data_IF_365051503237
#
_entry.id   IF_365051503237
#
_cell.length_a   1.000
_cell.length_b   1.000
_cell.length_c   1.000
_cell.angle_alpha   90.00
_cell.angle_beta   90.00
_cell.angle_gamma   90.00
#
_symmetry.space_group_name_H-M   'P 1'
#
loop_
_entity.id
_entity.type
_entity.pdbx_description
1 polymer ?
#
# COMPACT_ATOMS: atom_id res chain seq x y z
N UNK A 1 2.26 15.12 20.41
CA UNK A 1 0.67 15.74 19.33
C UNK A 1 1.58 15.51 17.89
N UNK A 2 0.34 15.43 17.39
CA UNK A 2 0.22 15.25 16.00
C UNK A 2 0.83 16.70 15.04
N UNK A 3 1.91 17.15 14.14
CA UNK A 3 1.87 17.99 13.15
C UNK A 3 0.40 18.72 12.74
N UNK A 4 0.61 20.16 12.29
CA UNK A 4 -0.52 20.32 11.86
C UNK A 4 -1.16 19.87 10.67
N UNK A 5 -0.21 19.42 9.75
CA UNK A 5 -0.66 18.68 8.57
C UNK A 5 -1.10 17.24 8.57
N UNK A 6 -0.75 16.79 9.33
CA UNK A 6 -1.78 15.53 9.96
C UNK A 6 -3.18 15.43 10.78
N UNK A 7 -3.31 16.59 11.22
CA UNK A 7 -4.18 17.30 11.82
C UNK A 7 -5.34 17.63 11.01
N UNK A 8 -4.61 18.02 9.51
CA UNK A 8 -5.50 18.78 8.39
C UNK A 8 -5.49 17.90 7.68
N UNK A 9 -5.00 16.81 7.74
CA UNK A 9 -5.04 15.39 6.82
C UNK A 9 -6.05 14.48 7.59
N UNK A 10 -5.98 14.51 8.79
CA UNK A 10 -7.30 13.49 9.64
C UNK A 10 -8.53 14.32 9.54
N UNK A 11 -8.70 15.76 9.71
CA UNK A 11 -9.92 16.52 9.62
C UNK A 11 -10.74 16.25 8.28
N UNK A 12 -9.94 16.57 7.44
CA UNK A 12 -10.57 16.13 5.75
C UNK A 12 -10.83 14.72 5.85
N UNK A 13 -10.75 13.73 6.35
CA UNK A 13 -10.87 12.57 6.21
C UNK A 13 -12.52 11.91 6.75
N UNK A 14 -12.69 10.93 6.40
CA UNK A 14 -13.72 10.28 7.31
C UNK A 14 -13.65 9.07 7.61
N UNK A 15 -14.52 8.39 8.84
CA UNK A 15 -14.01 6.55 9.02
C UNK A 15 -15.24 6.18 8.95
N UNK A 16 -15.65 4.55 8.59
CA UNK A 16 -16.27 3.74 8.54
C UNK A 16 -16.28 2.44 9.56
N UNK A 17 -17.31 2.21 10.19
CA UNK A 17 -17.17 1.68 11.53
C UNK A 17 -17.49 -0.21 10.41
N UNK A 18 -16.33 -0.90 10.41
CA UNK A 18 -16.37 -2.51 10.18
C UNK A 18 -16.55 -3.08 10.96
N UNK A 19 -17.68 -4.09 10.66
CA UNK A 19 -18.19 -4.67 11.59
C UNK A 19 -17.60 -6.14 12.06
N UNK A 20 -17.19 -6.90 10.99
CA UNK A 20 -16.26 -8.23 11.36
C UNK A 20 -14.65 -7.66 12.25
N UNK A 21 -14.47 -6.69 11.85
CA UNK A 21 -13.14 -6.19 12.61
C UNK A 21 -13.66 -5.42 14.05
N UNK A 22 -14.39 -4.42 14.33
CA UNK A 22 -14.87 -4.58 15.22
C UNK A 22 -14.62 -3.02 15.47
N UNK A 23 -13.90 -2.30 14.52
CA UNK A 23 -13.42 -1.12 14.20
C UNK A 23 -13.61 -0.37 13.58
N UNK A 24 -12.87 0.62 13.62
CA UNK A 24 -13.49 2.36 12.26
C UNK A 24 -11.84 2.01 11.48
N UNK A 25 -12.50 1.88 10.31
CA UNK A 25 -11.24 2.34 9.08
C UNK A 25 -12.03 3.64 8.53
N UNK A 26 -10.39 4.17 8.47
CA UNK A 26 -10.54 5.71 7.76
C UNK A 26 -9.93 5.51 6.53
N UNK A 27 -10.77 6.80 5.89
CA UNK A 27 -10.46 6.89 4.11
C UNK A 27 -10.57 8.07 4.12
N UNK A 28 -9.25 8.78 3.21
CA UNK A 28 -10.08 10.57 2.11
C UNK A 28 -10.33 9.52 1.01
N UNK A 29 -11.72 10.36 0.72
CA UNK A 29 -12.60 10.54 -0.36
C UNK A 29 -12.63 12.02 -1.03
N UNK A 30 -11.57 11.51 -1.76
CA UNK A 30 -11.34 13.54 -2.60
C UNK A 30 -11.98 13.36 -3.99
N UNK A 31 -12.96 14.62 -4.45
CA UNK A 31 -12.69 14.97 -5.82
C UNK A 31 -14.58 15.19 -5.57
N UNK A 32 -14.87 14.57 -6.95
CA UNK A 32 -16.71 14.04 -7.26
C UNK A 32 -16.64 12.67 -7.17
N UNK A 33 -18.00 12.46 -6.37
CA UNK A 33 -18.24 11.37 -5.52
C UNK A 33 -18.73 10.36 -6.42
N UNK A 34 -19.27 10.97 -7.42
CA UNK A 34 -20.29 10.43 -8.06
C UNK A 34 -19.28 9.95 -9.64
N UNK A 35 -18.35 9.97 -9.58
CA UNK A 35 -17.21 9.91 -10.59
C UNK A 35 -17.48 8.30 -10.85
N UNK A 36 -17.12 8.18 -12.45
CA UNK A 36 -17.11 6.83 -12.85
C UNK A 36 -16.04 6.04 -12.57
N UNK A 37 -15.80 4.64 -12.12
CA UNK A 37 -14.70 3.88 -12.26
C UNK A 37 -13.46 3.90 -12.79
N UNK A 38 -13.92 4.97 -14.10
CA UNK A 38 -12.97 5.41 -15.24
C UNK A 38 -12.33 6.55 -14.84
N UNK A 39 -13.05 7.06 -14.12
CA UNK A 39 -12.45 8.81 -13.24
C UNK A 39 -11.87 8.68 -11.86
N UNK A 40 -11.69 7.11 -11.62
CA UNK A 40 -11.52 6.98 -9.93
C UNK A 40 -10.30 6.16 -9.62
N UNK A 41 -9.07 6.93 -8.58
CA UNK A 41 -8.42 5.83 -8.53
C UNK A 41 -8.66 5.56 -6.94
N UNK A 42 -7.86 4.46 -6.75
CA UNK A 42 -8.18 3.72 -5.46
C UNK A 42 -6.89 3.31 -4.92
N UNK A 43 -6.38 4.08 -3.91
CA UNK A 43 -4.75 4.20 -3.94
C UNK A 43 -4.88 3.27 -2.55
N UNK A 44 -3.78 2.55 -2.27
CA UNK A 44 -3.07 1.72 -1.35
C UNK A 44 -1.95 1.83 -0.70
N UNK A 45 -1.59 1.98 0.20
CA UNK A 45 -0.24 2.41 1.16
C UNK A 45 0.05 1.35 1.52
N UNK A 46 1.73 1.42 2.03
CA UNK A 46 2.26 0.18 2.20
C UNK A 46 2.59 0.25 3.78
N UNK A 47 3.42 -0.84 4.09
CA UNK A 47 4.36 -0.70 5.62
C UNK A 47 5.50 -0.37 5.82
N UNK A 48 5.55 0.14 6.95
CA UNK A 48 5.17 0.80 8.09
C UNK A 48 4.29 2.77 7.86
N UNK A 49 3.39 2.48 6.51
CA UNK A 49 2.66 3.68 6.00
C UNK A 49 0.95 3.97 6.71
N UNK A 50 0.36 4.68 5.73
CA UNK A 50 -0.89 5.40 6.00
C UNK A 50 -0.98 6.37 4.33
N UNK A 51 -2.47 6.44 4.16
CA UNK A 51 -2.58 7.27 3.41
C UNK A 51 -1.98 8.23 2.90
N UNK A 52 -1.43 9.18 4.45
CA UNK A 52 -0.94 10.41 4.18
C UNK A 52 0.48 9.94 3.34
N UNK A 53 1.21 9.27 3.27
CA UNK A 53 2.56 9.07 2.26
C UNK A 53 1.73 9.65 0.84
N UNK A 54 0.95 9.45 0.65
CA UNK A 54 0.34 9.79 -0.74
C UNK A 54 0.02 11.43 -1.00
N UNK A 55 0.31 12.29 0.10
CA UNK A 55 -0.26 13.25 0.36
C UNK A 55 0.50 14.51 -0.76
N UNK A 56 1.52 14.34 -0.71
CA UNK A 56 2.03 15.34 -1.78
C UNK A 56 1.96 14.68 -3.60
N UNK A 57 1.51 13.47 -3.71
CA UNK A 57 1.39 13.29 -5.65
C UNK A 57 -0.99 13.40 -5.52
N UNK A 58 -1.80 13.79 -4.46
CA UNK A 58 -2.83 13.95 -4.56
C UNK A 58 -3.27 14.88 -5.80
N UNK A 59 -2.42 16.42 -5.72
CA UNK A 59 -2.90 17.01 -6.71
C UNK A 59 -2.62 16.89 -7.76
N UNK A 60 -1.20 16.29 -8.18
CA UNK A 60 -0.92 15.98 -9.64
C UNK A 60 -1.75 14.92 -10.19
N UNK A 61 -2.49 13.75 -9.63
CA UNK A 61 -3.28 12.84 -9.71
C UNK A 61 -4.61 13.21 -10.30
N UNK A 62 -5.38 14.47 -9.43
CA UNK A 62 -6.28 15.06 -9.88
C UNK A 62 -6.39 15.45 -11.65
N UNK A 63 -5.27 15.32 -12.21
CA UNK A 63 -5.42 15.77 -14.18
C UNK A 63 -5.84 14.77 -14.29
N UNK A 64 -6.02 13.24 -14.21
CA UNK A 64 -6.32 12.44 -14.72
C UNK A 64 -7.81 11.57 -14.24
N UNK A 65 -7.55 12.17 -12.06
CA UNK A 65 -8.51 11.05 -12.00
C UNK A 65 -9.59 12.57 -11.05
N UNK A 66 -11.37 11.94 -11.74
CA UNK A 66 -11.84 12.83 -10.58
C UNK A 66 -12.27 12.34 -9.13
N UNK A 67 -11.91 11.67 -8.71
CA UNK A 67 -11.82 10.98 -7.59
C UNK A 67 -11.18 10.17 -7.20
N UNK A 68 -10.50 10.07 -5.58
CA UNK A 68 -9.05 9.89 -5.56
C UNK A 68 -9.60 9.40 -3.75
N UNK A 69 -9.40 7.78 -4.11
CA UNK A 69 -9.98 7.09 -2.40
C UNK A 69 -8.78 6.57 -2.00
N UNK A 70 -8.07 6.72 -0.34
CA UNK A 70 -7.10 6.66 -0.26
C UNK A 70 -7.62 5.66 1.28
N UNK A 71 -7.13 4.44 1.56
CA UNK A 71 -7.67 4.34 2.69
C UNK A 71 -6.45 3.94 3.77
N UNK A 72 -6.77 4.02 5.12
CA UNK A 72 -5.55 3.48 6.25
C UNK A 72 -5.95 2.05 6.52
N UNK A 73 -5.17 1.40 6.10
CA UNK A 73 -5.82 -0.52 6.21
C UNK A 73 -5.50 -0.36 8.22
N UNK A 74 -6.87 -1.22 8.43
CA UNK A 74 -6.52 -1.55 10.16
C UNK A 74 -5.51 -1.68 10.45
N UNK A 75 -4.96 -1.32 11.36
CA UNK A 75 -3.62 -1.19 12.10
C UNK A 75 -2.75 -0.32 11.97
N UNK A 76 -3.23 0.31 10.91
CA UNK A 76 -1.98 1.76 10.82
C UNK A 76 -2.88 2.96 10.68
N UNK A 77 -2.04 3.87 10.30
CA UNK A 77 -2.31 5.62 10.29
C UNK A 77 -3.46 6.35 11.27
N UNK A 78 -4.72 6.42 11.04
CA UNK A 78 -5.84 6.96 11.74
C UNK A 78 -6.85 6.02 11.69
N UNK A 79 -6.94 4.69 10.86
CA UNK A 79 -7.55 3.71 11.45
C UNK A 79 -7.27 2.62 12.58
N UNK A 80 -8.61 2.25 13.65
CA UNK A 80 -8.37 1.40 14.60
C UNK A 80 -7.13 -0.27 14.58
N UNK A 81 -6.81 -0.04 16.09
CA UNK A 81 -5.92 -1.00 15.91
C UNK A 81 -6.27 -1.98 16.90
N UNK A 82 -6.77 -2.97 16.62
CA UNK A 82 -7.84 -3.70 17.17
C UNK A 82 -6.91 -5.05 17.47
N UNK A 83 -6.96 -5.40 19.04
CA UNK A 83 -5.41 -6.40 19.64
C UNK A 83 -6.09 -7.81 18.74
N UNK A 84 -7.37 -7.88 18.48
CA UNK A 84 -7.93 -9.34 18.15
C UNK A 84 -7.73 -9.44 16.83
N UNK A 85 -7.89 -8.88 15.64
CA UNK A 85 -7.14 -8.97 14.67
C UNK A 85 -6.05 -9.54 14.51
N UNK A 86 -5.77 -10.60 13.02
CA UNK A 86 -4.51 -10.85 12.81
C UNK A 86 -3.98 -9.69 12.03
N UNK A 87 -4.31 -8.90 11.12
CA UNK A 87 -3.62 -8.27 10.04
C UNK A 87 -3.08 -9.05 9.11
N UNK A 88 -3.83 -10.23 8.64
CA UNK A 88 -3.51 -10.92 7.29
C UNK A 88 -3.96 -9.99 6.17
N UNK A 89 -3.37 -10.56 5.35
CA UNK A 89 -3.92 -9.58 3.79
C UNK A 89 -5.26 -9.59 3.34
N UNK A 90 -5.93 -10.83 3.74
CA UNK A 90 -7.35 -11.46 3.18
C UNK A 90 -7.74 -10.89 4.56
N UNK A 91 -7.68 -10.24 5.54
CA UNK A 91 -8.86 -8.90 6.21
C UNK A 91 -8.65 -8.03 6.23
N UNK A 92 -7.30 -7.31 5.72
CA UNK A 92 -6.71 -6.39 4.84
C UNK A 92 -8.15 -6.14 4.09
N UNK A 93 -8.34 -7.12 2.75
CA UNK A 93 -8.86 -6.54 1.60
C UNK A 93 -10.34 -6.91 2.17
N UNK A 94 -10.85 -7.28 2.93
CA UNK A 94 -12.27 -7.88 3.52
C UNK A 94 -12.47 -5.94 4.08
N UNK A 95 -11.63 -5.57 5.30
CA UNK A 95 -12.24 -4.54 5.37
C UNK A 95 -12.06 -3.62 4.49
N UNK A 96 -10.79 -3.18 3.30
CA UNK A 96 -10.85 -2.49 2.07
C UNK A 96 -12.21 -2.57 1.01
N UNK A 97 -12.95 -3.61 0.91
CA UNK A 97 -14.24 -3.80 0.59
C UNK A 97 -15.12 -3.06 1.17
N UNK A 98 -14.80 -3.39 2.15
CA UNK A 98 -16.04 -2.90 3.17
C UNK A 98 -16.18 -1.24 3.13
N UNK A 99 -15.32 -0.47 3.16
CA UNK A 99 -14.79 0.69 2.82
C UNK A 99 -15.25 0.97 1.50
N UNK A 100 -14.90 0.61 0.44
CA UNK A 100 -15.49 0.63 -0.92
C UNK A 100 -16.79 0.54 -1.13
N UNK A 101 -17.31 -0.76 -0.50
CA UNK A 101 -18.98 -0.71 -0.40
C UNK A 101 -19.80 0.38 0.13
N UNK A 102 -19.20 0.87 1.18
CA UNK A 102 -20.08 2.00 1.83
C UNK A 102 -19.76 3.17 1.15
N UNK A 103 -19.14 3.21 0.14
CA UNK A 103 -18.63 4.68 -0.78
C UNK A 103 -19.52 4.35 -2.26
N UNK A 104 -20.39 3.15 -2.34
CA UNK A 104 -20.81 3.07 -3.30
C UNK A 104 -19.80 2.98 -4.41
N UNK A 105 -18.58 2.28 -4.50
CA UNK A 105 -17.19 2.13 -5.60
C UNK A 105 -17.62 0.71 -6.42
N UNK A 106 -18.05 1.01 -7.39
CA UNK A 106 -18.02 -0.38 -8.12
C UNK A 106 -16.65 -0.64 -8.99
N UNK A 107 -15.72 -0.04 -9.04
CA UNK A 107 -14.90 -0.55 -10.29
C UNK A 107 -13.71 1.00 -10.25
N UNK A 108 -12.86 0.78 -10.16
CA UNK A 108 -11.64 1.80 -10.37
C UNK A 108 -10.16 1.12 -10.85
N UNK A 109 -9.30 2.36 -10.94
CA UNK A 109 -8.15 2.08 -11.59
C UNK A 109 -6.80 2.34 -9.91
N UNK A 110 -6.40 1.21 -9.88
CA UNK A 110 -5.68 0.89 -8.49
C UNK A 110 -4.21 0.97 -8.56
N UNK A 111 -4.06 1.70 -7.87
CA UNK A 111 -2.39 2.14 -7.58
C UNK A 111 -1.85 1.59 -6.03
N UNK A 112 -0.80 1.12 -5.83
CA UNK A 112 -0.52 0.36 -4.63
C UNK A 112 1.15 0.89 -4.55
N UNK A 113 1.22 0.52 -2.83
CA UNK A 113 2.76 0.63 -2.55
C UNK A 113 3.22 -0.15 -1.47
N UNK A 114 4.22 -1.01 -1.83
CA UNK A 114 5.07 -1.79 -0.87
C UNK A 114 4.02 -3.02 -0.30
N UNK A 115 3.26 -3.29 0.81
CA UNK A 115 2.07 -4.11 1.62
C UNK A 115 1.16 -4.11 0.53
N UNK A 116 0.57 -2.14 -0.05
CA UNK A 116 -0.62 -2.46 -0.83
C UNK A 116 -0.34 -3.29 -2.29
N UNK A 117 0.43 -3.58 -2.06
CA UNK A 117 0.63 -4.14 -3.53
C UNK A 117 0.16 -6.24 -3.23
N UNK A 118 0.56 -6.27 -2.12
CA UNK A 118 -0.10 -7.97 -1.63
C UNK A 118 -1.45 -7.85 -1.70
N UNK A 119 -1.97 -6.45 -0.85
CA UNK A 119 -3.55 -6.52 -0.61
C UNK A 119 -3.70 -6.43 -1.76
N UNK A 120 -3.67 -5.50 -3.28
CA UNK A 120 -4.00 -5.35 -4.83
C UNK A 120 -4.20 -7.28 -5.12
N UNK A 121 -2.82 -7.69 -5.13
CA UNK A 121 -2.46 -8.68 -5.81
C UNK A 121 -3.73 -10.10 -4.85
N UNK A 122 -4.27 -10.08 -4.03
CA UNK A 122 -5.31 -10.39 -3.37
C UNK A 122 -6.51 -10.64 -4.02
N UNK A 123 -6.50 -9.23 -4.13
CA UNK A 123 -8.13 -8.47 -4.58
C UNK A 123 -8.53 -9.28 -6.21
N UNK A 124 -6.87 -8.99 -6.86
CA UNK A 124 -7.11 -9.83 -8.31
C UNK A 124 -7.17 -11.21 -8.23
N UNK A 125 -6.73 -11.93 -6.97
CA UNK A 125 -6.96 -13.45 -7.07
C UNK A 125 -8.25 -13.81 -6.59
N UNK A 126 -8.71 -12.99 -6.32
CA UNK A 126 -10.74 -13.21 -5.59
C UNK A 126 -11.33 -12.83 -7.40
N UNK A 127 -11.02 -11.61 -8.29
CA UNK A 127 -11.10 -11.49 -9.45
C UNK A 127 -11.37 -12.45 -10.00
N UNK A 128 -10.21 -13.24 -10.48
CA UNK A 128 -10.08 -14.87 -11.12
C UNK A 128 -10.30 -15.55 -11.15
N UNK A 129 -10.87 -15.70 -9.55
CA UNK A 129 -11.67 -16.71 -8.84
C UNK A 129 -13.22 -16.99 -8.60
N UNK A 130 -13.66 -15.48 -9.16
CA UNK A 130 -14.82 -14.99 -9.11
C UNK A 130 -15.22 -15.21 -7.89
N UNK A 131 -14.96 -14.80 -6.89
CA UNK A 131 -15.03 -14.52 -5.33
C UNK A 131 -15.36 -12.95 -5.21
N UNK A 132 -15.51 -12.25 -6.12
CA UNK A 132 -15.61 -10.57 -5.74
C UNK A 132 -17.12 -10.54 -5.34
N UNK A 133 -18.04 -9.33 -4.97
CA UNK A 133 -18.80 -9.57 -4.72
C UNK A 133 -19.76 -8.51 -5.77
N UNK A 134 -20.39 -9.03 -6.55
CA UNK A 134 -21.52 -8.51 -7.66
C UNK A 134 -21.44 -6.93 -7.44
N UNK A 135 -21.38 -6.26 -6.24
CA UNK A 135 -21.19 -5.01 -6.29
C UNK A 135 -19.89 -4.59 -6.71
N UNK A 136 -19.31 -4.78 -6.79
CA UNK A 136 -17.79 -4.48 -7.72
C UNK A 136 -17.78 -5.55 -8.80
N UNK A 137 -18.29 -5.35 -10.01
CA UNK A 137 -18.51 -6.52 -11.26
C UNK A 137 -17.69 -5.94 -11.57
N UNK A 138 -17.34 -4.53 -12.01
CA UNK A 138 -16.51 -3.96 -13.15
C UNK A 138 -15.11 -4.41 -12.70
N UNK A 139 -15.41 -3.99 -11.25
CA UNK A 139 -13.66 -4.55 -10.51
C UNK A 139 -12.29 -4.02 -10.88
N UNK A 140 -11.49 -4.09 -10.84
CA UNK A 140 -10.00 -3.50 -10.97
C UNK A 140 -10.14 -3.08 -12.45
N UNK A 141 -9.86 -1.74 -12.99
CA UNK A 141 -10.00 -1.68 -14.43
C UNK A 141 -8.25 -1.29 -14.93
N UNK A 142 -7.86 -1.36 -13.86
CA UNK A 142 -5.72 -1.22 -14.18
C UNK A 142 -5.12 -1.43 -12.61
N UNK A 143 -4.12 -1.80 -13.08
CA UNK A 143 -3.24 -1.86 -11.63
C UNK A 143 -2.18 -1.25 -11.90
N UNK A 144 -1.63 -0.65 -11.12
CA UNK A 144 -0.05 -0.05 -10.78
C UNK A 144 0.39 -0.41 -9.60
N UNK A 145 1.63 -1.06 -9.34
CA UNK A 145 2.40 -1.88 -8.76
C UNK A 145 3.90 -0.58 -7.99
N UNK A 146 3.95 -0.47 -7.25
CA UNK A 146 5.01 0.29 -6.83
C UNK A 146 5.87 -0.17 -5.45
N UNK A 147 7.44 -0.58 -6.20
CA UNK A 147 8.26 -1.32 -4.81
C UNK A 147 7.60 -1.87 -3.83
N UNK A 148 6.72 -3.38 -4.31
CA UNK A 148 6.55 -4.12 -2.84
C UNK A 148 7.07 -4.86 -3.24
N UNK A 149 7.30 -5.89 -2.44
CA UNK A 149 7.69 -7.44 -2.39
C UNK A 149 7.11 -8.20 -2.11
N UNK A 150 6.79 -8.17 -3.63
CA UNK A 150 5.42 -9.76 -3.82
C UNK A 150 6.40 -11.11 -4.50
N UNK A 151 7.44 -10.71 -4.67
CA UNK A 151 8.23 -12.09 -5.30
C UNK A 151 9.43 -12.29 -4.22
N UNK A 152 9.12 -13.46 -2.89
CA UNK A 152 10.25 -13.05 -1.86
C UNK A 152 11.89 -13.84 -2.44
N UNK A 153 11.97 -14.72 -3.52
CA UNK A 153 13.00 -14.89 -3.71
C UNK A 153 13.94 -13.46 -4.00
N UNK A 154 13.17 -12.65 -4.66
CA UNK A 154 13.94 -11.50 -5.27
C UNK A 154 14.06 -10.28 -3.85
N UNK A 155 13.39 -10.27 -2.88
CA UNK A 155 13.38 -9.60 -1.58
C UNK A 155 14.48 -9.49 -1.37
N UNK A 156 14.42 -8.04 -0.41
CA UNK A 156 15.88 -7.93 0.47
C UNK A 156 15.27 -7.45 1.86
N UNK A 157 14.64 -8.65 2.74
CA UNK A 157 14.67 -8.09 3.97
C UNK A 157 15.35 -7.39 4.56
N UNK A 158 15.24 -6.45 5.18
CA UNK A 158 15.78 -5.94 6.39
C UNK A 158 16.03 -6.83 7.42
N UNK A 159 17.28 -6.53 8.62
CA UNK A 159 17.71 -7.41 10.14
C UNK A 159 16.26 -7.56 11.12
N UNK A 160 15.68 -6.07 10.86
CA UNK A 160 14.32 -5.34 11.63
C UNK A 160 13.19 -6.66 11.50
N UNK A 161 13.30 -6.56 10.12
CA UNK A 161 11.86 -7.01 9.56
C UNK A 161 11.64 -8.67 10.01
N UNK A 162 13.08 -9.45 9.32
CA UNK A 162 13.51 -10.89 10.32
C UNK A 162 12.86 -10.88 11.68
N UNK A 163 14.00 -9.63 12.45
CA UNK A 163 13.19 -10.54 13.83
C UNK A 163 12.27 -9.73 14.46
N UNK A 164 11.08 -8.99 13.52
CA UNK A 164 9.81 -8.83 14.37
C UNK A 164 9.00 -9.68 13.50
N UNK A 165 9.45 -10.40 12.41
CA UNK A 165 8.52 -11.89 11.83
C UNK A 165 8.96 -13.34 12.62
N UNK A 166 10.40 -13.08 13.87
CA UNK A 166 10.39 -14.08 14.62
C UNK A 166 9.01 -14.02 15.79
N UNK A 167 8.29 -15.66 16.07
CA UNK A 167 7.05 -15.49 16.71
C UNK A 167 7.49 -15.15 18.37
N UNK A 168 8.54 -15.44 18.63
CA UNK A 168 8.37 -15.47 20.20
C UNK A 168 9.72 -14.18 20.30
N UNK A 169 10.57 -13.71 19.55
CA UNK A 169 11.45 -12.64 19.63
C UNK A 169 10.30 -11.22 19.04
N UNK A 170 9.70 -11.51 18.51
CA UNK A 170 9.16 -10.71 17.32
C UNK A 170 8.37 -9.29 18.57
N UNK A 171 7.16 -9.90 19.55
CA UNK A 171 6.73 -9.32 20.47
C UNK A 171 7.34 -8.11 21.48
N UNK A 172 8.59 -9.37 22.01
CA UNK A 172 9.29 -8.75 22.66
C UNK A 172 9.97 -7.91 22.52
N UNK A 173 10.97 -7.83 20.94
CA UNK A 173 11.52 -6.90 20.41
C UNK A 173 10.51 -5.76 20.15
N UNK A 174 9.64 -5.64 20.19
CA UNK A 174 8.64 -4.57 19.38
C UNK A 174 8.55 -3.93 20.74
N UNK A 175 8.64 -4.13 21.94
CA UNK A 175 8.45 -3.20 22.70
C UNK A 175 9.91 -1.87 22.70
N UNK A 176 10.54 -2.45 22.18
CA UNK A 176 11.85 -1.52 22.50
C UNK A 176 11.83 -0.45 21.02
N UNK A 177 10.68 -0.66 20.17
CA UNK A 177 11.12 0.28 19.30
C UNK A 177 10.60 2.15 19.81
N UNK A 178 11.40 2.11 19.27
CA UNK A 178 11.80 4.10 19.39
C UNK A 178 12.16 4.77 18.31
N UNK A 179 11.34 6.44 18.54
CA UNK A 179 12.01 7.08 17.14
C UNK A 179 13.00 7.26 16.74
N UNK A 180 14.21 7.44 17.88
CA UNK A 180 15.45 7.65 17.45
C UNK A 180 15.79 6.82 16.38
N UNK A 181 14.87 4.85 16.61
CA UNK A 181 15.90 3.55 16.43
C UNK A 181 15.08 3.84 14.89
N UNK A 182 13.70 3.94 14.91
CA UNK A 182 13.14 3.71 13.62
C UNK A 182 13.53 5.00 12.65
N UNK A 183 13.66 6.44 12.52
CA UNK A 183 13.69 7.49 12.46
C UNK A 183 15.71 6.90 11.59
N UNK A 184 16.74 6.51 12.30
CA UNK A 184 17.36 6.08 12.05
C UNK A 184 17.43 5.17 10.30
N UNK A 185 16.76 3.92 11.24
CA UNK A 185 16.60 3.00 10.21
C UNK A 185 15.22 3.18 8.93
N UNK A 186 14.75 4.02 9.04
CA UNK A 186 14.24 4.82 7.66
C UNK A 186 14.62 5.25 6.62
N UNK A 187 15.46 6.39 7.31
CA UNK A 187 16.73 6.88 6.33
C UNK A 187 17.62 6.26 6.03
N UNK A 188 18.51 5.06 6.23
CA UNK A 188 19.41 4.54 6.04
C UNK A 188 19.33 3.33 4.90
N UNK A 189 17.86 2.59 5.75
CA UNK A 189 17.70 1.36 4.75
C UNK A 189 16.86 1.35 3.45
N UNK A 190 16.34 2.18 3.30
CA UNK A 190 15.21 1.93 2.25
C UNK A 190 15.99 2.56 1.06
N UNK A 191 17.23 2.63 0.46
CA UNK A 191 17.78 3.57 -0.74
C UNK A 191 18.16 4.62 -0.37
N UNK A 192 17.74 5.15 -1.48
CA UNK A 192 17.86 7.01 -1.29
C UNK A 192 17.69 8.10 0.24
N UNK A 193 17.84 8.91 0.62
CA UNK A 193 17.56 9.70 2.01
C UNK A 193 16.65 10.19 1.88
N UNK A 194 15.34 9.85 2.62
CA UNK A 194 14.28 10.39 2.80
C UNK A 194 14.06 11.56 3.32
N UNK A 195 13.57 12.67 3.49
CA UNK A 195 13.56 13.83 4.43
C UNK A 195 12.98 13.56 5.57
N UNK A 196 13.76 14.53 6.29
CA UNK A 196 13.23 13.98 7.63
C UNK A 196 12.39 14.58 8.31
N UNK A 197 11.62 15.79 7.41
CA UNK A 197 10.06 15.85 7.95
C UNK A 197 8.86 14.75 7.40
N UNK A 198 9.39 14.04 5.92
CA UNK A 198 8.06 13.32 6.22
C UNK A 198 8.90 11.69 6.80
N UNK A 199 9.98 12.03 7.25
CA UNK A 199 10.01 10.41 8.32
C UNK A 199 9.43 11.14 9.65
N UNK A 200 9.52 11.97 10.19
CA UNK A 200 8.75 12.47 11.41
C UNK A 200 7.29 12.47 10.94
N UNK A 201 6.46 12.44 10.07
CA UNK A 201 5.11 12.32 9.88
C UNK A 201 5.21 10.60 9.92
N UNK A 202 6.22 9.86 9.37
CA UNK A 202 5.97 8.83 9.35
C UNK A 202 5.75 8.20 10.41
N UNK A 203 6.33 8.38 11.27
CA UNK A 203 6.91 8.31 12.70
C UNK A 203 5.44 8.60 13.42
N UNK A 204 5.17 9.67 13.05
CA UNK A 204 3.83 9.91 14.20
C UNK A 204 2.68 9.52 14.00
N UNK A 205 2.54 9.21 12.63
CA UNK A 205 1.34 8.07 12.59
C UNK A 205 1.43 6.85 12.98
N UNK A 206 2.98 5.83 12.46
CA UNK A 206 3.34 4.93 12.99
C UNK A 206 3.31 4.68 14.87
N UNK A 207 3.49 5.70 15.13
CA UNK A 207 3.61 5.74 17.07
C UNK A 207 1.83 5.57 17.48
N UNK A 208 0.96 6.24 16.36
CA UNK A 208 -0.50 6.96 16.63
C UNK A 208 -1.26 6.16 17.44
N UNK A 209 -2.04 5.45 18.60
CA UNK A 209 -2.70 5.09 19.08
C UNK A 209 -1.61 3.66 19.64
N UNK A 210 -0.49 3.63 19.78
CA UNK A 210 0.67 2.54 19.98
C UNK A 210 0.80 1.40 18.62
N UNK A 211 0.24 1.61 17.45
CA UNK A 211 0.44 0.80 16.09
C UNK A 211 1.84 0.24 15.95
N UNK A 212 3.04 0.96 16.41
CA UNK A 212 4.45 0.46 16.89
C UNK A 212 4.27 -0.70 17.29
N UNK A 213 3.68 -0.93 18.26
CA UNK A 213 4.05 -1.85 19.38
C UNK A 213 2.71 -3.15 18.52
N UNK A 214 2.12 -2.84 17.66
CA UNK A 214 1.87 -4.06 16.54
C UNK A 214 2.35 -4.75 15.21
N UNK A 215 3.65 -4.08 15.31
CA UNK A 215 4.68 -4.44 14.02
C UNK A 215 5.03 -5.83 13.98
N UNK A 216 4.87 -6.50 14.84
CA UNK A 216 5.75 -7.80 15.06
C UNK A 216 4.19 -8.79 14.35
N UNK A 217 2.86 -8.41 14.61
CA UNK A 217 1.27 -8.72 13.84
C UNK A 217 1.45 -8.00 12.46
N UNK A 218 1.42 -6.80 12.59
CA UNK A 218 0.96 -6.16 11.14
C UNK A 218 2.00 -6.61 9.69
N UNK A 219 3.56 -6.87 10.58
CA UNK A 219 4.80 -7.33 9.42
C UNK A 219 4.62 -8.60 9.03
N UNK A 220 3.48 -9.29 9.43
CA UNK A 220 2.81 -11.12 9.41
C UNK A 220 2.99 -11.13 7.65
N UNK A 221 2.73 -10.13 7.34
CA UNK A 221 1.93 -10.72 5.98
C UNK A 221 3.58 -10.87 5.20
N UNK A 222 4.35 -11.03 5.30
CA UNK A 222 5.60 -11.63 4.79
C UNK A 222 5.82 -12.99 5.09
N UNK A 223 5.08 -13.51 6.28
CA UNK A 223 4.60 -14.87 6.27
C UNK A 223 3.10 -15.50 5.29
N UNK A 224 2.65 -14.95 4.95
CA UNK A 224 1.78 -14.79 3.75
C UNK A 224 2.07 -14.94 2.29
N UNK A 225 3.34 -14.12 2.30
CA UNK A 225 3.76 -13.64 0.97
C UNK A 225 4.46 -15.27 0.54
N UNK A 226 5.30 -15.67 1.51
CA UNK A 226 6.32 -16.73 1.69
C UNK A 226 5.02 -18.46 1.36
N UNK A 227 3.77 -18.56 1.71
CA UNK A 227 2.65 -19.22 1.50
C UNK A 227 2.05 -19.13 0.50
N UNK A 228 1.99 -17.90 -0.72
CA UNK A 228 0.64 -17.36 -1.03
C UNK A 228 1.04 -16.97 -2.45
N UNK A 229 2.89 -16.46 -2.46
CA UNK A 229 2.99 -15.65 -3.75
C UNK A 229 2.91 -16.26 -4.74
N UNK A 230 3.46 -17.70 -5.09
CA UNK A 230 3.26 -18.73 -6.30
C UNK A 230 1.59 -19.18 -6.61
N UNK A 231 1.51 -19.91 -5.51
CA UNK A 231 0.05 -20.57 -5.79
C UNK A 231 -1.52 -20.03 -6.03
N UNK A 232 -1.14 -18.49 -5.44
CA UNK A 232 -2.41 -17.96 -5.49
C UNK A 232 -2.53 -16.46 -5.97
N UNK A 233 -1.03 -15.61 -5.58
CA UNK A 233 -0.90 -13.99 -6.22
C UNK A 233 -0.09 -13.88 -7.62
N UNK A 234 0.97 -14.03 -7.11
CA UNK A 234 1.56 -13.88 -9.06
C UNK A 234 0.77 -14.87 -10.05
N UNK A 235 0.14 -16.22 -9.81
CA UNK A 235 -0.66 -17.27 -10.63
C UNK A 235 -1.88 -16.47 -11.21
N UNK A 236 -2.32 -15.39 -9.85
CA UNK A 236 -3.68 -14.93 -10.27
C UNK A 236 -3.46 -13.55 -11.75
N UNK A 237 -2.05 -13.05 -10.93
CA UNK A 237 -1.73 -11.50 -11.59
C UNK A 237 -1.63 -11.99 -12.84
N UNK A 238 -0.92 -13.19 -13.45
CA UNK A 238 -0.44 -13.46 -14.61
C UNK A 238 -1.67 -13.48 -15.54
N UNK A 239 -2.85 -13.87 -14.85
CA UNK A 239 -4.43 -13.92 -15.53
C UNK A 239 -4.73 -12.59 -15.62
N UNK A 240 -4.52 -11.49 -15.13
CA UNK A 240 -5.49 -10.29 -15.16
C UNK A 240 -5.01 -9.69 -16.95
N UNK A 241 -6.15 -9.45 -17.29
CA UNK A 241 -6.64 -9.18 -18.30
C UNK A 241 -6.83 -7.83 -18.90
N UNK A 242 -6.38 -6.77 -18.05
CA UNK A 242 -6.58 -5.33 -17.92
C UNK A 242 -5.40 -4.99 -18.09
N UNK A 243 -4.87 -3.59 -18.01
CA UNK A 243 -3.71 -2.69 -18.14
C UNK A 243 -3.33 -2.98 -16.94
N UNK A 244 -1.70 -2.59 -16.63
CA UNK A 244 -0.79 -3.59 -15.91
C UNK A 244 0.38 -2.27 -15.64
N UNK A 245 0.70 -1.12 -14.81
CA UNK A 245 1.60 -0.46 -14.96
C UNK A 245 2.80 -1.31 -13.83
N UNK A 246 4.03 -1.12 -13.59
CA UNK A 246 4.99 -1.96 -12.74
C UNK A 246 5.62 -0.30 -12.80
N UNK A 247 5.90 0.50 -11.92
CA UNK A 247 7.00 1.63 -11.63
C UNK A 247 7.40 1.52 -9.89
N UNK A 248 9.05 1.26 -10.62
CA UNK A 248 9.71 0.99 -9.55
C UNK A 248 10.75 2.25 -9.23
N UNK A 249 11.07 2.96 -8.53
CA UNK A 249 12.12 2.89 -7.48
C UNK A 249 13.85 2.23 -7.40
N UNK A 250 14.42 3.20 -8.22
CA UNK A 250 15.91 1.58 -9.17
C UNK A 250 16.71 1.48 -7.52
N UNK A 251 16.70 2.57 -6.64
CA UNK A 251 17.49 2.37 -5.69
C UNK A 251 17.28 1.73 -4.42
N UNK A 252 16.19 1.35 -4.75
CA UNK A 252 15.14 0.81 -3.24
C UNK A 252 15.94 -0.75 -2.91
N UNK A 253 16.32 -0.59 -1.57
CA UNK A 253 16.87 -1.66 -1.26
C UNK A 253 16.03 -2.37 -0.52
N UNK A 254 14.83 -2.23 -0.09
CA UNK A 254 13.62 -3.32 0.78
C UNK A 254 13.27 -4.14 -0.55
N UNK A 255 12.72 -3.51 -1.80
CA UNK A 255 12.18 -4.31 -2.82
C UNK A 255 12.69 -3.86 -4.33
N UNK A 256 13.96 -4.90 -4.36
CA UNK A 256 15.02 -3.85 -4.97
C UNK A 256 14.54 -4.39 -6.57
N UNK A 257 14.90 -3.68 -7.54
CA UNK A 257 14.57 -3.77 -9.00
C UNK A 257 14.33 -5.22 -9.72
N UNK A 258 14.96 -5.79 -8.99
CA UNK A 258 14.67 -7.76 -9.79
C UNK A 258 13.52 -7.87 -9.11
N UNK A 259 12.68 -7.50 -8.38
CA UNK A 259 11.28 -8.27 -8.19
C UNK A 259 10.58 -7.37 -9.00
N UNK A 260 10.75 -6.08 -9.68
CA UNK A 260 9.97 -5.40 -10.81
C UNK A 260 10.62 -5.95 -12.04
N UNK A 261 11.66 -6.56 -12.23
CA UNK A 261 12.27 -6.60 -13.67
C UNK A 261 11.42 -8.56 -13.61
N UNK A 262 11.88 -9.15 -12.58
CA UNK A 262 10.89 -10.94 -12.91
C UNK A 262 9.38 -10.37 -13.00
N UNK A 263 8.38 -9.62 -12.37
CA UNK A 263 6.95 -9.26 -12.27
C UNK A 263 6.38 -8.71 -13.92
N UNK A 264 7.33 -8.09 -14.78
CA UNK A 264 7.53 -7.72 -15.96
C UNK A 264 7.57 -9.25 -16.50
N UNK A 265 8.81 -9.80 -16.35
CA UNK A 265 9.24 -11.06 -17.19
C UNK A 265 8.51 -11.90 -17.29
N UNK A 266 7.92 -12.64 -16.21
CA UNK A 266 7.83 -13.75 -15.89
C UNK A 266 6.06 -14.16 -15.04
N UNK A 267 5.87 -13.05 -15.16
CA UNK A 267 4.24 -12.66 -14.69
C UNK A 267 3.61 -11.56 -15.36
N UNK A 268 4.21 -10.79 -15.77
CA UNK A 268 3.01 -9.62 -16.40
C UNK A 268 3.63 -9.40 -17.77
N UNK A 269 4.01 -9.94 -18.84
CA UNK A 269 4.92 -9.60 -19.56
C UNK A 269 4.20 -8.28 -20.99
N UNK A 270 2.98 -8.44 -20.57
CA UNK A 270 2.68 -6.57 -21.16
C UNK A 270 2.77 -5.90 -20.60
N UNK A 271 2.96 -5.77 -19.13
CA UNK A 271 2.72 -4.35 -18.25
C UNK A 271 4.04 -3.70 -18.91
N UNK A 272 3.21 -2.38 -18.20
CA UNK A 272 4.40 -1.31 -18.38
C UNK A 272 5.12 -0.89 -17.48
N UNK A 273 6.61 -1.49 -17.84
CA UNK A 273 7.88 -1.18 -16.27
C UNK A 273 8.50 0.47 -16.62
N UNK A 274 8.24 1.21 -15.65
CA UNK A 274 8.95 1.99 -15.60
C UNK A 274 10.12 2.45 -14.44
N UNK A 275 11.19 2.40 -14.61
CA UNK A 275 12.37 2.48 -13.56
C UNK A 275 12.67 3.95 -13.20
N UNK A 276 12.27 4.64 -11.84
CA UNK A 276 12.87 5.61 -11.49
C UNK A 276 14.51 5.81 -11.03
N UNK A 277 15.33 6.86 -11.76
CA UNK A 277 16.58 6.52 -11.25
C UNK A 277 16.74 7.18 -10.12
N UNK A 278 17.83 6.56 -9.22
CA UNK A 278 18.05 7.10 -8.38
C UNK A 278 16.83 7.58 -6.98
N UNK A 279 15.70 7.17 -7.22
CA UNK A 279 14.69 6.72 -6.13
C UNK A 279 14.54 5.51 -5.17
N UNK A 280 14.36 5.80 -4.41
CA UNK A 280 14.67 4.49 -3.24
C UNK A 280 12.93 4.43 -3.10
N UNK A 281 12.62 3.82 -1.73
CA UNK A 281 11.61 2.50 -1.39
C UNK A 281 10.32 3.61 -1.39
N UNK A 282 10.42 4.80 -0.51
CA UNK A 282 9.53 5.48 -0.50
C UNK A 282 8.89 6.35 -1.56
N UNK A 283 8.91 6.09 -2.63
CA UNK A 283 8.85 6.93 -4.36
C UNK A 283 8.39 7.74 -4.61
N UNK A 284 6.83 7.88 -3.72
CA UNK A 284 6.17 8.52 -4.13
C UNK A 284 6.23 10.03 -3.00
N UNK A 285 6.83 9.83 -1.83
CA UNK A 285 7.11 10.77 -1.34
C UNK A 285 8.44 11.46 -1.27
N UNK A 286 9.73 10.39 -1.80
CA UNK A 286 11.05 10.91 -2.21
C UNK A 286 11.04 11.71 -3.64
N UNK A 287 10.03 11.36 -4.05
CA UNK A 287 10.48 11.76 -5.64
C UNK A 287 8.57 11.82 -5.95
N UNK A 288 7.86 12.21 -5.70
CA UNK A 288 6.68 13.24 -5.84
C UNK A 288 6.36 13.43 -7.68
N UNK A 289 7.04 14.44 -7.84
CA UNK A 289 6.82 14.52 -9.37
C UNK A 289 7.03 13.91 -9.96
N UNK A 290 8.20 12.90 -10.38
CA UNK A 290 8.80 11.92 -11.18
C UNK A 290 7.85 10.94 -10.84
N UNK A 291 7.38 10.45 -9.98
CA UNK A 291 6.40 9.42 -9.47
C UNK A 291 5.23 9.38 -9.81
N UNK A 292 4.45 11.00 -9.84
CA UNK A 292 3.18 11.25 -10.61
C UNK A 292 2.89 11.02 -12.15
N UNK A 293 4.26 11.94 -12.67
CA UNK A 293 4.69 11.93 -13.96
C UNK A 293 4.42 10.56 -14.61
N UNK A 294 5.13 9.33 -13.81
CA UNK A 294 5.12 8.09 -14.66
C UNK A 294 3.53 7.51 -14.72
N UNK A 295 3.23 7.87 -12.98
CA UNK A 295 1.91 7.27 -13.24
C UNK A 295 0.78 7.55 -14.02
N UNK A 296 0.90 8.96 -14.56
CA UNK A 296 0.11 9.77 -15.49
C UNK A 296 -0.03 9.49 -16.88
N UNK A 297 1.23 9.56 -16.97
CA UNK A 297 1.72 8.62 -18.91
C UNK A 297 1.28 7.60 -19.11
N UNK A 298 1.53 6.52 -18.05
CA UNK A 298 0.77 5.14 -17.80
C UNK A 298 -1.06 5.26 -18.22
N UNK A 299 -1.41 6.30 -17.86
CA UNK A 299 -3.19 6.48 -18.06
C UNK A 299 -3.21 7.26 -18.76
N UNK A 300 -2.36 7.84 -19.76
CA UNK A 300 -2.58 8.30 -21.03
C UNK A 300 -2.51 7.73 -22.48
N UNK A 301 -1.87 6.44 -21.97
CA UNK A 301 -1.78 5.45 -22.44
C UNK A 301 -2.61 4.16 -23.21
N UNK A 302 -3.67 4.33 -22.30
CA UNK A 302 -4.78 3.39 -21.89
C UNK A 302 -6.04 3.86 -21.71
#
# INVERSE_FOLDING_TARGET
DLDSILKDWYAAGQSVYWPHGNCNVFYRDIGDKNASGHDTALILHGFPESSFTFQKVVEPLKARFRRLVLVDLPGFGFSDKPKHLSYSLFEQVDALMWVWQSLDIRSGHAIAHDMGDSVLTEIVARSVQGLLPGWFEEGLLSLTFTNGNMVMEEAKLVPIQKLLRHHKLGPFINRFTRETLFKKQTRTSHGTLINTDDVHHLWQLYSLNECHKLAWKTIRYLDERDKFQHPRWLNALSKFTGPVHICWGEADRVAPLSVAQYLKRDVCAKALLTVMPDVGHFCETQAPDLWSESILRFYEAI
#
